data_IF_283878613878
#
_entry.id   IF_283878613878
#
_cell.length_a   1.000
_cell.length_b   1.000
_cell.length_c   1.000
_cell.angle_alpha   90.00
_cell.angle_beta   90.00
_cell.angle_gamma   90.00
#
_symmetry.space_group_name_H-M   'P 1'
#
loop_
_entity.id
_entity.type
_entity.pdbx_description
1 polymer ?
#
# COMPACT_ATOMS: atom_id res chain seq x y z
N UNK A 1 -7.00 -7.30 -16.19
CA UNK A 1 -7.26 -5.75 -16.82
C UNK A 1 -8.75 -5.01 -16.08
N UNK A 2 -8.61 -3.63 -15.64
CA UNK A 2 -9.79 -3.58 -15.38
C UNK A 2 -9.29 -1.83 -15.25
N UNK A 3 -10.34 -1.29 -15.30
CA UNK A 3 -10.24 0.41 -15.47
C UNK A 3 -10.50 0.74 -14.03
N UNK A 4 -9.96 2.19 -13.94
CA UNK A 4 -10.35 3.22 -12.87
C UNK A 4 -10.56 4.35 -14.03
N UNK A 5 -11.82 4.88 -13.89
CA UNK A 5 -12.38 5.80 -14.95
C UNK A 5 -11.78 5.42 -16.20
N UNK A 6 -10.69 6.60 -16.27
CA UNK A 6 -9.90 6.87 -17.69
C UNK A 6 -8.42 5.96 -17.74
N UNK A 7 -8.24 5.95 -16.08
CA UNK A 7 -6.59 5.21 -15.76
C UNK A 7 -7.02 3.45 -16.19
N UNK A 8 -6.02 3.02 -17.11
CA UNK A 8 -5.92 1.24 -17.72
C UNK A 8 -4.91 0.93 -16.24
N UNK A 9 -5.36 -0.05 -15.75
CA UNK A 9 -4.82 -1.27 -14.68
C UNK A 9 -4.43 -2.42 -15.29
N UNK A 10 -3.09 -2.91 -15.75
CA UNK A 10 -2.59 -3.80 -16.63
C UNK A 10 -3.00 -5.46 -16.31
N UNK A 11 -2.85 -5.49 -14.90
CA UNK A 11 -3.06 -6.54 -14.10
C UNK A 11 -3.63 -6.51 -13.18
N UNK A 12 -4.51 -7.42 -12.48
CA UNK A 12 -5.33 -7.35 -10.61
C UNK A 12 -4.06 -7.31 -10.08
N UNK A 13 -3.06 -7.09 -9.56
CA UNK A 13 -2.15 -7.15 -8.51
C UNK A 13 -2.16 -5.35 -7.97
N UNK A 14 -2.25 -4.80 -6.94
CA UNK A 14 -2.76 -3.60 -6.42
C UNK A 14 -1.64 -3.44 -5.39
N UNK A 15 -0.48 -2.75 -4.86
CA UNK A 15 0.06 -2.42 -3.67
C UNK A 15 -0.50 -1.27 -2.86
N UNK A 16 -0.67 -1.97 -1.62
CA UNK A 16 -1.68 -1.31 -1.02
C UNK A 16 -0.63 -0.09 -0.14
N UNK A 17 -1.61 1.39 -0.02
CA UNK A 17 -0.98 2.26 0.80
C UNK A 17 -0.72 2.09 2.83
N UNK A 18 0.71 2.41 2.82
CA UNK A 18 1.32 1.83 3.88
C UNK A 18 2.08 3.04 4.70
N UNK A 19 1.62 3.84 5.49
CA UNK A 19 2.61 4.93 5.93
C UNK A 19 3.66 4.64 6.33
N UNK A 20 4.53 5.70 6.08
CA UNK A 20 6.28 5.66 6.56
C UNK A 20 6.81 4.53 6.00
N UNK A 21 5.77 3.57 4.94
CA UNK A 21 6.63 2.54 3.94
C UNK A 21 6.88 3.04 2.19
N UNK A 22 5.43 3.25 2.16
CA UNK A 22 4.78 3.57 0.76
C UNK A 22 5.30 4.71 0.32
N UNK A 23 6.66 5.14 0.03
CA UNK A 23 7.21 6.37 -0.77
C UNK A 23 7.85 6.17 -1.62
N UNK A 24 8.16 6.96 -2.67
CA UNK A 24 8.71 6.45 -4.08
C UNK A 24 9.63 5.63 -4.44
N UNK A 25 10.74 5.54 -2.89
CA UNK A 25 11.92 4.16 -3.53
C UNK A 25 11.02 2.78 -3.11
N UNK A 26 10.12 3.01 -2.54
CA UNK A 26 9.70 1.35 -1.86
C UNK A 26 8.34 1.31 -3.65
N UNK A 27 7.64 2.39 -3.92
CA UNK A 27 7.05 2.08 -4.83
C UNK A 27 7.25 1.99 -5.99
N UNK A 28 8.13 2.77 -6.42
CA UNK A 28 9.32 2.29 -7.69
C UNK A 28 9.64 0.74 -7.65
N UNK A 29 10.72 0.54 -6.25
CA UNK A 29 10.87 -0.86 -6.22
C UNK A 29 9.60 -1.89 -6.52
N UNK A 30 8.30 -1.93 -6.11
CA UNK A 30 7.80 -2.95 -6.10
C UNK A 30 6.71 -2.85 -7.69
N UNK A 31 6.75 -1.72 -8.61
CA UNK A 31 6.09 -1.49 -9.19
C UNK A 31 7.26 -1.96 -10.67
N UNK A 32 8.28 -1.85 -10.62
CA UNK A 32 9.17 -3.02 -11.60
C UNK A 32 8.92 -4.38 -11.18
N UNK A 33 8.42 -4.86 -10.16
CA UNK A 33 7.84 -6.14 -10.17
C UNK A 33 6.56 -6.59 -10.46
N UNK A 34 5.98 -5.49 -10.97
CA UNK A 34 4.98 -5.80 -12.09
C UNK A 34 3.89 -5.16 -11.48
N UNK A 35 3.41 -4.55 -10.30
CA UNK A 35 2.31 -3.57 -9.68
C UNK A 35 1.50 -3.17 -10.69
N UNK A 36 0.18 -3.70 -11.47
CA UNK A 36 -0.65 -2.98 -11.42
C UNK A 36 -0.81 -1.88 -11.50
N UNK A 37 -0.61 -1.28 -10.23
CA UNK A 37 -1.32 0.07 -9.48
C UNK A 37 -0.21 0.07 -8.00
N UNK A 38 0.11 0.68 -8.33
CA UNK A 38 0.48 1.71 -6.29
C UNK A 38 0.07 2.80 -6.20
N UNK A 39 0.00 2.38 -4.48
CA UNK A 39 -0.59 3.62 -3.75
C UNK A 39 0.60 4.61 -3.15
N UNK A 40 0.67 5.39 -3.44
CA UNK A 40 0.90 6.83 -1.86
C UNK A 40 0.84 6.06 -0.57
N UNK A 41 1.83 6.74 0.36
CA UNK A 41 0.96 6.98 1.82
C UNK A 41 0.38 8.40 1.65
N UNK A 42 -0.51 7.82 3.16
CA UNK A 42 -1.68 8.90 3.02
C UNK A 42 -1.13 10.40 3.48
N UNK A 43 -1.21 11.34 2.80
CA UNK A 43 -1.02 12.67 2.78
C UNK A 43 -1.99 13.38 3.83
N UNK A 44 -1.75 14.21 4.57
CA UNK A 44 -2.81 15.01 5.54
C UNK A 44 -2.75 16.46 4.60
N UNK A 45 -4.52 16.71 4.57
CA UNK A 45 -5.10 17.32 4.03
C UNK A 45 -4.45 18.79 4.97
N UNK A 46 -4.33 18.76 5.92
CA UNK A 46 -3.77 19.86 7.15
C UNK A 46 -2.10 20.26 6.83
N UNK A 47 -1.78 19.10 6.25
CA UNK A 47 -0.16 19.32 6.33
C UNK A 47 -0.19 20.21 4.83
N UNK A 48 -0.84 19.96 4.07
CA UNK A 48 -0.98 20.69 3.12
C UNK A 48 -1.14 22.06 2.49
N UNK A 49 -2.33 22.46 3.66
CA UNK A 49 -3.03 23.42 4.05
C UNK A 49 -2.42 24.55 4.55
N UNK A 50 -1.79 23.56 5.84
CA UNK A 50 -0.22 24.49 6.57
C UNK A 50 0.97 24.48 5.24
N UNK A 51 0.92 23.99 4.31
CA UNK A 51 1.91 24.11 3.50
C UNK A 51 3.21 23.20 4.22
N UNK A 52 3.33 22.41 5.17
CA UNK A 52 4.51 21.83 5.85
C UNK A 52 5.36 20.60 4.97
N UNK A 53 6.47 21.46 4.83
CA UNK A 53 7.30 20.88 3.87
C UNK A 53 7.48 19.08 3.85
N UNK A 54 7.63 18.67 4.84
CA UNK A 54 7.57 17.13 5.08
C UNK A 54 6.58 16.90 4.09
N UNK A 55 5.49 17.25 4.43
CA UNK A 55 3.91 16.90 3.79
C UNK A 55 4.23 16.94 2.39
N UNK A 56 4.68 18.17 1.91
CA UNK A 56 4.75 18.19 0.33
C UNK A 56 5.96 17.52 -0.57
N UNK A 57 7.10 17.06 0.54
CA UNK A 57 8.16 16.35 0.12
C UNK A 57 7.50 14.68 -0.30
N UNK A 58 6.39 14.42 0.40
CA UNK A 58 5.66 13.31 0.23
C UNK A 58 5.28 12.96 -1.07
N UNK A 59 4.65 14.09 -1.76
CA UNK A 59 3.94 14.53 -2.90
C UNK A 59 4.80 14.14 -4.13
N UNK A 60 6.44 13.52 -4.31
CA UNK A 60 6.71 13.23 -5.21
C UNK A 60 6.66 11.82 -5.67
N UNK A 61 6.52 12.14 -6.67
CA UNK A 61 6.50 10.45 -8.04
C UNK A 61 7.15 10.81 -8.87
N UNK A 62 7.74 9.49 -8.97
CA UNK A 62 8.71 8.92 -10.37
C UNK A 62 7.64 8.32 -10.96
N UNK A 63 7.89 9.37 -12.79
CA UNK A 63 7.15 8.69 -13.83
C UNK A 63 6.89 7.12 -14.04
N UNK A 64 8.31 6.83 -13.41
CA UNK A 64 8.46 4.93 -13.73
C UNK A 64 7.01 4.11 -12.94
N UNK A 65 6.68 5.36 -11.84
CA UNK A 65 5.60 4.15 -10.72
C UNK A 65 4.29 4.57 -11.43
N UNK A 66 3.78 5.24 -12.54
CA UNK A 66 2.75 5.15 -13.17
C UNK A 66 2.05 4.01 -13.74
N UNK A 67 0.89 3.80 -13.42
CA UNK A 67 -0.57 4.59 -12.85
C UNK A 67 0.00 4.65 -11.52
N UNK A 68 -0.12 5.87 -10.55
CA UNK A 68 -0.14 5.83 -9.46
C UNK A 68 -1.45 6.44 -8.72
N UNK A 69 -1.60 5.78 -7.27
CA UNK A 69 -2.75 6.65 -7.15
C UNK A 69 -2.06 7.23 -5.54
N UNK A 70 -2.23 8.71 -5.60
CA UNK A 70 -2.03 9.21 -4.50
C UNK A 70 -3.12 9.35 -3.59
N UNK A 71 -3.17 9.24 -1.95
CA UNK A 71 -4.02 9.03 -0.99
C UNK A 71 -4.08 10.39 -0.01
N UNK A 72 -5.20 10.47 -0.15
CA UNK A 72 -5.38 11.93 1.14
C UNK A 72 -6.48 11.59 2.41
N UNK A 73 -6.14 12.54 3.34
CA UNK A 73 -6.84 12.17 4.36
C UNK A 73 -7.24 13.58 5.49
N UNK A 74 -8.65 13.63 5.33
CA UNK A 74 -8.94 14.96 6.60
C UNK A 74 -10.25 15.02 6.98
N UNK A 75 -10.47 15.38 8.03
CA UNK A 75 -11.78 15.49 8.33
C UNK A 75 -13.10 16.46 8.38
N UNK A 76 -12.28 17.96 7.75
CA UNK A 76 -12.88 18.97 7.60
C UNK A 76 -13.36 19.25 5.84
N UNK A 77 -13.82 19.01 5.43
CA UNK A 77 -14.72 19.12 4.04
C UNK A 77 -13.89 19.89 3.06
N UNK A 78 -13.80 21.24 3.33
CA UNK A 78 -13.01 22.53 2.72
C UNK A 78 -11.66 22.09 2.73
N UNK A 79 -10.76 21.53 3.83
CA UNK A 79 -9.65 21.33 3.89
C UNK A 79 -9.14 20.12 3.09
N UNK A 80 -10.16 19.18 2.83
CA UNK A 80 -9.97 17.71 2.01
C UNK A 80 -10.09 17.86 0.33
N UNK A 81 -10.87 19.01 0.21
CA UNK A 81 -10.94 19.75 -1.38
C UNK A 81 -10.07 20.25 -1.83
N UNK A 82 -9.56 20.66 -0.68
CA UNK A 82 -7.81 22.05 -0.92
C UNK A 82 -6.94 21.29 -1.41
N UNK A 83 -6.91 20.16 -0.40
CA UNK A 83 -5.90 19.14 -0.60
C UNK A 83 -6.05 18.27 -2.00
N UNK A 84 -7.20 17.68 -2.31
CA UNK A 84 -7.72 17.05 -3.74
C UNK A 84 -6.82 18.06 -4.90
N UNK A 85 -7.63 19.27 -4.73
CA UNK A 85 -6.89 20.61 -5.83
C UNK A 85 -5.64 20.58 -5.90
N UNK A 86 -5.01 20.46 -4.76
CA UNK A 86 -3.54 20.90 -4.61
C UNK A 86 -2.79 19.75 -5.15
N UNK A 87 -3.05 18.74 -5.23
CA UNK A 87 -2.66 17.55 -5.80
C UNK A 87 -2.83 17.48 -6.95
N UNK A 88 -3.97 17.58 -7.29
CA UNK A 88 -4.35 17.73 -8.94
C UNK A 88 -3.68 18.62 -9.50
N UNK A 89 -3.02 19.32 -9.19
CA UNK A 89 -2.37 20.62 -9.88
C UNK A 89 -0.87 20.37 -10.03
N UNK A 90 -0.55 20.02 -8.33
CA UNK A 90 0.90 20.36 -8.17
C UNK A 90 1.61 18.89 -8.77
N UNK A 91 0.87 18.01 -8.48
CA UNK A 91 1.58 16.42 -9.15
C UNK A 91 0.98 15.63 -10.15
N UNK A 92 1.32 14.88 -10.55
CA UNK A 92 1.71 13.54 -11.62
C UNK A 92 0.56 12.50 -11.43
N UNK A 93 0.16 12.59 -10.34
CA UNK A 93 -0.58 11.61 -9.83
C UNK A 93 -1.97 11.08 -11.05
N UNK A 94 -2.32 9.80 -11.06
CA UNK A 94 -2.91 9.30 -12.28
C UNK A 94 -4.90 9.59 -11.32
N UNK A 95 -4.55 8.65 -10.24
CA UNK A 95 -5.37 8.80 -9.29
C UNK A 95 -5.60 9.78 -7.62
N UNK A 96 -6.47 10.25 -7.46
CA UNK A 96 -6.56 10.68 -6.16
C UNK A 96 -7.77 9.86 -5.25
N UNK A 97 -7.46 9.35 -4.25
CA UNK A 97 -7.71 8.47 -3.22
C UNK A 97 -7.89 9.12 -2.00
N UNK A 98 -8.82 8.70 -1.14
CA UNK A 98 -9.31 8.87 -0.03
C UNK A 98 -9.15 7.57 0.85
N UNK A 99 -8.43 8.11 2.03
CA UNK A 99 -7.88 7.50 3.11
C UNK A 99 -9.71 7.32 4.13
N UNK A 100 -10.53 6.29 4.17
CA UNK A 100 -11.56 5.97 5.35
C UNK A 100 -11.17 4.50 6.22
N UNK A 101 -9.95 4.27 5.87
CA UNK A 101 -9.38 2.82 6.52
C UNK A 101 -9.00 2.97 7.64
N UNK A 102 -7.63 3.80 7.96
CA UNK A 102 -6.60 4.23 9.10
C UNK A 102 -7.08 3.90 10.42
N UNK A 103 -7.16 3.33 11.16
CA UNK A 103 -7.82 2.59 12.79
C UNK A 103 -6.92 3.76 13.73
N UNK A 104 -5.74 4.40 13.43
CA UNK A 104 -4.86 4.87 14.07
C UNK A 104 -5.37 5.76 15.29
N UNK A 105 -5.24 5.91 16.04
CA UNK A 105 -5.96 6.99 17.07
C UNK A 105 -5.33 8.15 17.09
N UNK A 106 -4.56 8.39 16.43
CA UNK A 106 -4.08 9.96 16.07
C UNK A 106 -5.21 10.47 14.55
N UNK A 107 -5.27 9.87 13.58
CA UNK A 107 -6.50 9.98 12.77
C UNK A 107 -7.25 10.32 13.06
N UNK A 108 -8.23 9.08 13.90
CA UNK A 108 -9.53 9.11 14.66
C UNK A 108 -9.45 10.62 15.26
N UNK A 109 -8.93 11.42 16.06
CA UNK A 109 -9.19 12.17 16.62
C UNK A 109 -9.29 13.63 15.63
N UNK A 110 -8.98 13.30 14.43
CA UNK A 110 -8.96 14.28 13.57
C UNK A 110 -10.62 14.27 12.60
N UNK A 111 -11.38 13.58 13.19
CA UNK A 111 -12.39 13.31 12.61
C UNK A 111 -12.44 12.65 11.05
N UNK A 112 -11.11 11.70 10.71
CA UNK A 112 -10.61 11.22 9.61
C UNK A 112 -10.86 9.73 9.38
N UNK A 113 -9.92 9.22 8.83
CA UNK A 113 -10.35 7.81 8.46
C UNK A 113 -11.49 6.70 8.69
N UNK A 114 -11.13 5.90 9.75
CA UNK A 114 -12.02 4.68 10.00
C UNK A 114 -13.02 5.55 10.68
N UNK A 115 -13.27 6.52 11.26
CA UNK A 115 -14.10 7.50 11.92
C UNK A 115 -15.56 7.75 10.94
N UNK A 116 -15.12 7.62 9.54
CA UNK A 116 -16.26 7.94 8.75
C UNK A 116 -17.50 6.28 8.87
N UNK A 117 -16.84 6.03 9.01
CA UNK A 117 -17.43 4.49 8.46
C UNK A 117 -18.51 4.21 9.48
N UNK A 118 -18.98 5.27 10.32
CA UNK A 118 -20.10 5.07 11.42
C UNK A 118 -21.08 5.68 11.07
N UNK A 119 -20.87 6.56 9.82
CA UNK A 119 -21.88 7.24 9.39
C UNK A 119 -22.00 7.74 7.47
N UNK A 120 -22.76 6.39 6.52
CA UNK A 120 -23.03 6.78 5.41
C UNK A 120 -22.68 7.76 4.84
N UNK A 121 -23.67 8.69 5.32
CA UNK A 121 -24.08 9.92 4.64
C UNK A 121 -22.41 11.11 4.97
N UNK A 122 -21.90 11.12 6.02
CA UNK A 122 -20.06 11.44 5.78
C UNK A 122 -19.64 11.26 5.11
N UNK A 123 -19.59 9.93 4.69
CA UNK A 123 -18.81 9.17 3.56
C UNK A 123 -19.38 10.19 2.46
N UNK A 124 -20.44 10.34 1.96
CA UNK A 124 -21.09 10.49 0.65
C UNK A 124 -20.78 11.67 0.53
N UNK A 125 -21.03 12.78 1.51
CA UNK A 125 -20.87 13.99 1.91
C UNK A 125 -19.28 14.77 1.37
N UNK A 126 -18.11 14.15 1.85
CA UNK A 126 -17.29 14.19 2.01
C UNK A 126 -16.24 13.27 0.81
N UNK A 127 -16.78 11.97 -0.02
CA UNK A 127 -16.00 12.14 -1.27
C UNK A 127 -16.91 12.98 -2.41
N UNK A 128 -18.26 13.29 -2.46
CA UNK A 128 -18.95 14.00 -3.45
C UNK A 128 -18.40 15.35 -3.39
N UNK A 129 -17.91 15.93 -2.62
CA UNK A 129 -17.85 17.22 -2.64
C UNK A 129 -15.73 17.36 -2.99
N UNK A 130 -15.28 15.97 -3.48
CA UNK A 130 -13.54 16.08 -3.37
C UNK A 130 -14.06 16.06 -4.92
N UNK A 131 -15.21 14.67 -5.53
CA UNK A 131 -15.17 14.32 -7.00
C UNK A 131 -15.62 15.38 -7.32
N UNK A 132 -16.60 16.02 -7.13
CA UNK A 132 -16.87 17.72 -7.77
C UNK A 132 -16.10 18.65 -8.25
N UNK A 133 -15.10 18.46 -7.46
CA UNK A 133 -13.54 19.47 -7.16
C UNK A 133 -12.91 18.94 -8.05
N UNK A 134 -12.72 17.82 -8.43
CA UNK A 134 -11.43 17.62 -9.14
C UNK A 134 -11.77 17.24 -10.89
N UNK A 135 -11.01 16.58 -12.05
CA UNK A 135 -11.33 15.82 -12.99
C UNK A 135 -10.62 14.41 -13.02
N UNK A 136 -9.63 14.64 -11.80
CA UNK A 136 -9.28 13.32 -12.23
C UNK A 136 -9.78 12.03 -11.34
N UNK A 137 -9.78 10.89 -11.50
CA UNK A 137 -10.18 9.47 -10.71
C UNK A 137 -10.39 9.81 -9.12
N UNK A 138 -11.39 9.74 -8.66
CA UNK A 138 -11.13 9.72 -6.91
C UNK A 138 -11.71 8.32 -6.85
N UNK A 139 -10.95 7.63 -6.13
CA UNK A 139 -11.03 6.48 -5.02
C UNK A 139 -10.99 6.59 -3.64
N UNK A 140 -11.54 5.66 -3.16
CA UNK A 140 -11.85 5.29 -1.57
C UNK A 140 -10.98 4.05 -1.26
N UNK A 141 -10.65 4.31 -0.10
CA UNK A 141 -9.82 2.76 0.84
C UNK A 141 -10.67 3.22 2.02
N UNK A 142 -11.56 1.86 2.51
CA UNK A 142 -12.08 1.80 3.56
C UNK A 142 -11.69 0.33 4.24
N UNK A 143 -12.34 0.23 5.28
CA UNK A 143 -12.71 -1.17 6.59
C UNK A 143 -14.06 -1.59 6.10
N UNK A 144 -14.41 -2.95 6.52
CA UNK A 144 -15.51 -3.18 6.99
C UNK A 144 -16.32 -2.69 7.76
N UNK A 145 -15.89 -1.91 8.43
CA UNK A 145 -16.83 -1.45 9.67
C UNK A 145 -15.97 -0.53 10.59
N UNK A 146 -16.59 -0.23 11.68
CA UNK A 146 -16.16 0.77 13.23
C UNK A 146 -15.55 -1.14 13.88
N UNK A 147 -16.49 -1.67 14.62
CA UNK A 147 -16.57 -2.75 15.04
C UNK A 147 -17.95 -4.09 14.47
N UNK A 148 -17.58 -4.73 15.24
CA UNK A 148 -18.59 -5.97 15.41
C UNK A 148 -20.00 -5.81 15.40
N UNK A 149 -20.54 -4.21 15.70
CA UNK A 149 -21.94 -4.12 15.48
C UNK A 149 -22.23 -2.95 14.84
N UNK A 150 -21.23 -2.19 13.95
CA UNK A 150 -21.09 -1.07 13.40
C UNK A 150 -20.53 -1.37 11.84
N UNK A 151 -20.96 -2.52 11.09
CA UNK A 151 -20.51 -3.59 9.86
C UNK A 151 -21.13 -2.57 8.68
N UNK A 152 -21.18 -1.27 8.38
CA UNK A 152 -21.67 -0.34 7.61
C UNK A 152 -20.80 -0.95 5.66
N UNK A 153 -21.01 -2.41 5.67
CA UNK A 153 -19.58 -1.94 4.29
C UNK A 153 -20.10 -2.01 3.73
N UNK A 154 -21.60 -2.51 3.07
CA UNK A 154 -22.44 -2.16 1.84
C UNK A 154 -22.79 -0.61 1.54
N UNK A 155 -23.43 -0.60 2.43
CA UNK A 155 -23.94 1.19 2.55
C UNK A 155 -22.76 2.75 2.28
N UNK A 156 -21.61 2.06 3.31
CA UNK A 156 -20.27 2.83 2.95
C UNK A 156 -19.86 2.68 1.51
N UNK A 157 -20.13 1.57 1.16
CA UNK A 157 -19.21 1.49 -0.52
C UNK A 157 -20.41 2.34 -1.12
N UNK A 158 -21.55 1.52 -0.77
CA UNK A 158 -22.87 2.08 -1.81
C UNK A 158 -22.62 3.99 -2.15
N UNK A 159 -22.91 4.44 -0.55
CA UNK A 159 -22.50 6.18 -0.15
C UNK A 159 -21.62 6.23 -1.42
N UNK A 160 -20.20 5.82 -1.25
CA UNK A 160 -18.98 6.28 -1.60
C UNK A 160 -19.58 6.35 -3.88
N UNK A 161 -19.68 5.46 -3.87
CA UNK A 161 -20.17 5.17 -5.45
C UNK A 161 -21.13 5.96 -6.06
N UNK A 162 -22.62 5.99 -4.97
CA UNK A 162 -23.07 7.41 -5.75
C UNK A 162 -22.87 8.45 -5.42
N UNK A 163 -21.67 8.92 -4.51
CA UNK A 163 -21.21 10.54 -4.83
C UNK A 163 -19.99 10.50 -5.59
N UNK A 164 -19.79 9.01 -6.78
CA UNK A 164 -18.93 9.52 -7.81
C UNK A 164 -17.81 9.04 -7.69
N UNK A 165 -17.43 8.25 -6.80
CA UNK A 165 -16.01 7.66 -6.41
C UNK A 165 -16.24 6.21 -7.40
N UNK A 166 -14.74 6.60 -7.97
CA UNK A 166 -14.39 5.62 -9.26
C UNK A 166 -14.16 4.12 -9.54
N UNK A 167 -13.87 4.12 -8.36
CA UNK A 167 -13.37 2.49 -7.46
C UNK A 167 -13.62 2.76 -6.06
N UNK A 168 -13.55 1.47 -5.43
CA UNK A 168 -13.37 1.33 -3.69
C UNK A 168 -12.43 0.15 -3.67
N UNK A 169 -11.26 0.11 -2.57
CA UNK A 169 -10.43 -0.92 -1.96
C UNK A 169 -11.00 -1.18 -0.79
N UNK A 170 -11.57 -1.93 0.01
CA UNK A 170 -11.92 -2.65 1.13
C UNK A 170 -11.69 -3.57 1.69
N UNK A 171 -10.23 -3.53 2.80
CA UNK A 171 -9.98 -4.30 4.00
C UNK A 171 -10.88 -4.88 4.63
N UNK A 172 -11.11 -6.24 4.94
CA UNK A 172 -12.23 -7.37 5.60
C UNK A 172 -12.23 -7.03 6.75
N UNK A 173 -11.36 -6.22 7.64
CA UNK A 173 -11.36 -6.15 9.11
C UNK A 173 -12.04 -4.73 9.33
N UNK A 174 -12.71 -4.79 11.04
CA UNK A 174 -13.14 -3.64 11.45
C UNK A 174 -11.94 -2.63 11.91
N UNK A 175 -12.19 -1.52 12.25
CA UNK A 175 -11.41 -0.59 12.91
C UNK A 175 -10.77 -1.31 14.13
N UNK A 176 -11.82 -1.56 14.82
CA UNK A 176 -10.92 -2.58 16.05
C UNK A 176 -10.16 -3.32 16.04
N UNK A 177 -10.72 -3.97 15.69
CA UNK A 177 -9.56 -5.13 14.88
C UNK A 177 -8.24 -5.07 14.63
N UNK A 178 -8.01 -3.73 13.84
CA UNK A 178 -6.70 -3.19 13.57
C UNK A 178 -6.32 -4.42 12.90
N UNK A 179 -4.98 -5.19 12.99
CA UNK A 179 -4.63 -6.26 12.11
C UNK A 179 -4.41 -7.24 12.70
N UNK A 180 -5.26 -7.89 13.95
CA UNK A 180 -5.69 -9.00 14.89
C UNK A 180 -6.74 -9.87 13.88
N UNK A 181 -6.96 -11.44 13.99
CA UNK A 181 -8.23 -11.88 13.53
C UNK A 181 -7.96 -11.88 11.97
N UNK A 182 -8.80 -12.28 11.47
CA UNK A 182 -9.14 -12.64 10.35
C UNK A 182 -9.64 -11.65 8.90
N UNK A 183 -9.17 -11.23 7.94
CA UNK A 183 -10.10 -10.44 7.40
C UNK A 183 -11.60 -11.24 6.52
N UNK A 184 -12.89 -10.63 7.22
CA UNK A 184 -13.72 -11.48 6.24
C UNK A 184 -14.26 -10.87 5.03
N UNK A 185 -13.94 -12.04 4.29
CA UNK A 185 -13.85 -12.09 2.53
C UNK A 185 -15.21 -11.98 2.47
N UNK A 186 -16.40 -12.96 2.87
CA UNK A 186 -17.52 -12.74 2.71
C UNK A 186 -18.18 -11.00 2.61
N UNK A 187 -18.03 -10.38 3.69
CA UNK A 187 -18.48 -9.38 3.39
C UNK A 187 -18.30 -8.48 2.27
N UNK A 188 -16.71 -9.04 2.03
CA UNK A 188 -16.21 -8.43 0.73
C UNK A 188 -16.45 -8.72 -0.44
N UNK A 189 -16.90 -10.20 -0.48
CA UNK A 189 -18.08 -10.57 -1.43
C UNK A 189 -19.38 -10.09 -1.64
N UNK A 190 -20.02 -9.37 -0.52
CA UNK A 190 -21.51 -9.13 -0.54
C UNK A 190 -21.62 -7.33 -1.24
N UNK A 191 -20.09 -6.84 -0.76
CA UNK A 191 -20.20 -5.48 -0.79
C UNK A 191 -20.17 -5.40 -2.84
N UNK A 192 -18.88 -6.81 -3.19
CA UNK A 192 -18.60 -6.29 -4.33
C UNK A 192 -19.60 -7.12 -5.44
N UNK A 193 -20.45 -8.03 -4.97
CA UNK A 193 -22.28 -8.05 -5.83
C UNK A 193 -23.29 -6.85 -6.04
N UNK A 194 -23.05 -5.52 -4.67
CA UNK A 194 -23.70 -4.82 -4.96
C UNK A 194 -23.13 -3.45 -5.85
N UNK A 195 -21.83 -3.31 -5.81
CA UNK A 195 -21.21 -2.77 -6.71
C UNK A 195 -21.17 -2.65 -8.23
N UNK A 196 -21.55 -1.41 -8.90
CA UNK A 196 -21.33 -1.36 -10.14
C UNK A 196 -19.91 -0.99 -10.47
N UNK A 197 -18.88 -0.09 -10.12
CA UNK A 197 -17.94 0.17 -10.16
C UNK A 197 -16.58 -0.63 -9.48
N UNK A 198 -15.68 -0.58 -10.07
CA UNK A 198 -13.75 -1.55 -9.40
C UNK A 198 -14.20 -1.68 -8.75
N UNK A 199 -14.11 -2.86 -7.88
CA UNK A 199 -13.58 -2.84 -6.71
C UNK A 199 -12.54 -3.90 -6.19
N UNK A 200 -11.68 -3.15 -5.13
CA UNK A 200 -10.42 -4.22 -4.50
C UNK A 200 -10.35 -4.71 -3.42
N UNK A 201 -10.24 -6.06 -3.49
CA UNK A 201 -10.05 -6.97 -2.04
C UNK A 201 -8.95 -6.50 -1.19
N UNK A 202 -9.03 -6.52 0.18
CA UNK A 202 -7.72 -6.27 0.64
C UNK A 202 -8.00 -6.97 2.05
N UNK A 203 -6.95 -7.33 2.95
CA UNK A 203 -6.45 -8.34 3.75
C UNK A 203 -6.42 -9.89 3.69
N UNK A 204 -4.93 -10.05 4.24
CA UNK A 204 -4.80 -11.16 4.33
C UNK A 204 -3.84 -12.22 2.92
N UNK A 205 -3.96 -11.40 1.82
CA UNK A 205 -3.16 -12.07 0.96
C UNK A 205 -1.58 -11.81 1.65
N UNK A 206 -1.15 -12.58 1.77
CA UNK A 206 0.62 -13.17 2.36
C UNK A 206 0.78 -14.37 1.08
N UNK A 207 0.22 -14.78 0.19
CA UNK A 207 0.83 -15.81 -0.96
C UNK A 207 0.09 -15.49 -2.24
N UNK A 208 0.53 -16.28 -3.42
CA UNK A 208 0.00 -15.65 -4.96
C UNK A 208 -1.55 -16.18 -4.80
N UNK A 209 -1.68 -18.03 -3.75
CA UNK A 209 -2.13 -18.25 -4.01
C UNK A 209 -3.36 -17.74 -3.05
N UNK A 210 -3.00 -17.58 -2.12
CA UNK A 210 -4.11 -16.33 -1.29
C UNK A 210 -4.86 -15.30 -2.11
N UNK A 211 -3.99 -14.91 -3.42
CA UNK A 211 -4.75 -13.46 -4.18
C UNK A 211 -5.70 -14.32 -5.20
N UNK A 212 -5.03 -15.16 -5.16
CA UNK A 212 -6.30 -16.22 -6.66
C UNK A 212 -7.57 -16.74 -5.31
N UNK A 213 -7.37 -17.48 -4.41
CA UNK A 213 -8.55 -17.36 -3.52
C UNK A 213 -9.36 -16.07 -3.30
N UNK A 214 -9.11 -15.38 -2.84
CA UNK A 214 -9.44 -13.74 -2.51
C UNK A 214 -10.16 -13.08 -3.68
N UNK A 215 -9.60 -13.70 -5.05
CA UNK A 215 -10.15 -12.85 -5.86
C UNK A 215 -11.72 -13.90 -6.22
N UNK A 216 -11.43 -15.42 -7.04
CA UNK A 216 -12.59 -16.55 -7.21
C UNK A 216 -13.45 -16.20 -5.70
N UNK A 217 -12.77 -16.09 -4.72
CA UNK A 217 -14.18 -15.77 -3.31
C UNK A 217 -15.23 -14.51 -3.00
N UNK A 218 -14.42 -13.66 -3.92
CA UNK A 218 -15.20 -12.16 -4.00
C UNK A 218 -15.70 -11.94 -4.72
N UNK A 219 -15.06 -11.91 -6.11
CA UNK A 219 -15.56 -11.62 -7.86
C UNK A 219 -14.72 -9.87 -7.85
N UNK A 220 -13.94 -10.07 -6.92
CA UNK A 220 -13.32 -8.73 -6.98
C UNK A 220 -11.83 -8.16 -8.29
N UNK A 221 -12.21 -6.96 -9.12
CA UNK A 221 -12.16 -6.81 -9.95
C UNK A 221 -9.94 -6.85 -9.90
N UNK A 222 -9.75 -6.26 -8.60
CA UNK A 222 -8.05 -6.61 -7.95
C UNK A 222 -8.02 -7.37 -6.61
N UNK A 223 -6.96 -6.70 -6.81
CA UNK A 223 -6.29 -7.86 -4.74
C UNK A 223 -5.38 -7.21 -4.87
N UNK A 224 -5.42 -6.07 -3.52
CA UNK A 224 -4.30 -5.35 -2.54
C UNK A 224 -3.48 -6.16 -2.09
N UNK A 225 -2.49 -6.02 -2.29
CA UNK A 225 -1.32 -6.60 -1.24
C UNK A 225 -0.42 -5.20 -0.10
N UNK A 226 -0.41 -5.68 1.56
CA UNK A 226 0.05 -4.77 1.80
C UNK A 226 1.46 -5.10 2.75
N UNK A 227 1.60 -6.34 3.77
CA UNK A 227 2.90 -6.43 4.70
C UNK A 227 3.10 -7.55 3.77
N UNK A 228 2.56 -8.40 2.83
CA UNK A 228 3.03 -9.34 2.44
C UNK A 228 4.25 -8.48 1.15
N UNK A 229 4.20 -7.79 0.86
CA UNK A 229 5.32 -6.84 -0.29
C UNK A 229 6.73 -6.09 1.10
N UNK A 230 5.99 -6.31 2.15
CA UNK A 230 7.36 -5.39 3.29
C UNK A 230 8.63 -6.49 2.94
N UNK A 231 9.57 -5.92 2.25
CA UNK A 231 10.68 -6.68 2.23
C UNK A 231 11.19 -7.98 0.89
N UNK A 232 9.73 -7.80 0.35
CA UNK A 232 9.51 -9.11 -0.26
C UNK A 232 8.82 -8.19 -1.76
N UNK A 233 9.47 -7.59 -2.40
CA UNK A 233 8.32 -7.16 -3.82
C UNK A 233 8.34 -8.09 -4.76
N UNK A 234 8.99 -9.06 -4.86
CA UNK A 234 8.88 -10.28 -5.60
C UNK A 234 7.42 -10.97 -5.49
N UNK A 235 7.12 -11.14 -4.14
CA UNK A 235 5.96 -11.11 -3.90
C UNK A 235 4.78 -10.76 -4.77
N UNK A 236 4.91 -9.75 -5.47
CA UNK A 236 3.95 -8.74 -6.57
C UNK A 236 4.50 -9.76 -7.88
N UNK A 237 5.36 -9.80 -8.53
CA UNK A 237 5.91 -10.45 -9.86
C UNK A 237 5.53 -11.91 -9.74
N UNK A 238 5.51 -13.02 -8.50
CA UNK A 238 5.13 -14.23 -8.48
C UNK A 238 3.92 -14.07 -8.26
N UNK A 239 2.85 -12.93 -7.93
CA UNK A 239 1.27 -13.18 -7.21
C UNK A 239 1.32 -12.66 -9.08
N UNK A 240 1.11 -11.83 -10.06
CA UNK A 240 0.64 -11.52 -11.41
C UNK A 240 0.93 -13.15 -11.84
N UNK A 241 2.38 -13.44 -12.14
CA UNK A 241 2.36 -14.59 -12.86
C UNK A 241 1.56 -15.64 -12.21
N UNK A 242 1.19 -16.28 -11.66
CA UNK A 242 0.55 -17.22 -10.75
C UNK A 242 -1.10 -16.44 -11.28
N UNK A 243 -1.38 -15.56 -11.28
CA UNK A 243 -2.87 -15.52 -11.55
C UNK A 243 -2.88 -15.67 -13.26
N UNK A 244 -1.89 -15.00 -14.23
CA UNK A 244 -1.17 -15.00 -15.44
C UNK A 244 -1.63 -16.48 -16.20
N UNK A 245 -1.08 -17.46 -15.39
CA UNK A 245 -0.66 -18.53 -15.96
C UNK A 245 -1.02 -19.95 -15.15
N UNK A 246 -1.26 -19.77 -13.87
CA UNK A 246 -1.53 -21.07 -12.89
C UNK A 246 -0.12 -21.04 -12.35
N UNK A 247 1.11 -20.81 -12.32
CA UNK A 247 2.52 -21.57 -12.51
C UNK A 247 2.41 -20.48 -11.09
N UNK A 248 3.51 -21.20 -10.52
CA UNK A 248 4.07 -20.96 -9.28
C UNK A 248 5.46 -21.07 -9.15
N UNK A 249 6.54 -19.79 -9.61
CA UNK A 249 7.31 -19.48 -9.72
C UNK A 249 8.20 -19.31 -8.12
N UNK A 250 9.41 -19.75 -8.16
CA UNK A 250 9.96 -20.36 -7.24
C UNK A 250 10.75 -18.93 -5.97
N UNK A 251 10.96 -18.77 -4.67
CA UNK A 251 11.46 -17.73 -4.57
C UNK A 251 12.59 -17.22 -5.12
N UNK A 252 13.11 -15.93 -5.14
CA UNK A 252 14.40 -15.63 -5.38
C UNK A 252 15.47 -16.61 -4.55
N UNK A 253 16.52 -16.04 -5.06
CA UNK A 253 17.80 -16.56 -4.33
C UNK A 253 18.21 -15.31 -3.18
N UNK A 254 18.65 -16.02 -1.62
CA UNK A 254 19.14 -14.87 -1.10
C UNK A 254 19.90 -13.70 -1.51
N UNK A 255 21.05 -14.09 -2.53
CA UNK A 255 21.90 -12.89 -2.91
C UNK A 255 20.64 -11.66 -3.94
N UNK A 256 19.56 -12.38 -4.55
CA UNK A 256 18.80 -11.85 -5.73
C UNK A 256 17.68 -11.08 -4.56
N UNK A 257 17.50 -11.45 -3.48
CA UNK A 257 16.45 -10.74 -1.82
C UNK A 257 17.71 -9.73 -1.81
N UNK A 258 19.08 -9.55 -1.32
CA UNK A 258 20.06 -8.54 -0.92
C UNK A 258 20.07 -7.40 -2.19
N UNK A 259 20.23 -8.04 -2.83
CA UNK A 259 20.62 -7.18 -4.23
C UNK A 259 19.08 -6.18 -4.43
N UNK A 260 18.29 -6.45 -4.47
CA UNK A 260 16.86 -5.34 -4.09
C UNK A 260 16.76 -5.19 -2.93
N UNK A 261 17.43 -5.35 -1.98
CA UNK A 261 17.17 -4.82 -0.49
C UNK A 261 18.54 -3.51 -0.63
N UNK A 262 19.71 -3.64 -1.59
CA UNK A 262 20.45 -2.62 -1.63
C UNK A 262 20.22 -1.70 -3.09
N UNK A 263 19.20 -2.21 -3.91
CA UNK A 263 18.69 -0.93 -4.91
C UNK A 263 17.72 0.06 -4.07
N UNK A 264 16.70 -0.62 -3.15
CA UNK A 264 15.62 0.16 -2.30
C UNK A 264 16.83 0.93 -1.67
N UNK A 265 17.50 0.28 -0.71
CA UNK A 265 18.37 1.29 0.04
C UNK A 265 18.72 2.86 -0.94
N UNK A 266 19.39 2.27 -1.98
CA UNK A 266 20.20 3.54 -2.91
C UNK A 266 19.00 4.53 -3.42
N UNK A 267 18.08 4.05 -3.79
CA UNK A 267 16.68 4.83 -3.88
C UNK A 267 16.58 5.53 -2.73
N UNK A 268 16.46 5.44 -1.73
CA UNK A 268 15.93 5.90 -0.66
C UNK A 268 17.06 7.07 -0.01
N UNK A 269 18.34 6.63 -0.31
CA UNK A 269 19.36 7.58 -0.32
C UNK A 269 19.19 8.94 -1.32
N UNK A 270 18.97 8.13 -2.34
CA UNK A 270 18.44 9.44 -3.66
C UNK A 270 17.58 10.48 -3.37
N UNK A 271 16.22 9.64 -2.44
CA UNK A 271 15.09 10.63 -2.15
C UNK A 271 14.89 11.85 -0.99
N UNK A 272 16.29 10.89 0.28
CA UNK A 272 15.85 11.45 1.36
C UNK A 272 17.52 11.93 2.03
N UNK A 273 18.47 11.56 1.08
CA UNK A 273 19.56 11.71 1.50
C UNK A 273 20.32 10.66 2.80
N UNK A 274 21.68 10.12 2.93
CA UNK A 274 22.14 9.19 3.54
C UNK A 274 21.75 8.58 4.88
N UNK A 275 21.92 10.16 6.08
CA UNK A 275 21.10 9.85 7.18
C UNK A 275 20.04 9.88 7.81
N UNK A 276 19.40 10.15 6.96
CA UNK A 276 17.54 9.72 6.93
C UNK A 276 17.72 8.54 6.36
N UNK A 277 17.58 8.26 4.97
CA UNK A 277 17.38 7.34 4.08
C UNK A 277 17.90 5.71 4.68
N UNK A 278 19.18 5.84 5.38
CA UNK A 278 20.27 4.50 6.38
C UNK A 278 18.97 4.47 7.37
N UNK A 279 18.66 5.69 8.55
CA UNK A 279 17.76 5.26 9.91
C UNK A 279 16.51 4.75 9.87
N UNK A 280 15.90 5.07 8.28
CA UNK A 280 14.51 4.50 8.01
C UNK A 280 14.33 2.85 7.72
N UNK A 281 15.85 2.54 6.55
CA UNK A 281 16.06 1.52 5.78
C UNK A 281 16.42 0.84 6.77
N UNK A 282 16.73 0.62 8.14
CA UNK A 282 17.03 -0.01 9.19
C UNK A 282 15.64 -1.20 9.30
N UNK A 283 14.51 -0.42 9.22
CA UNK A 283 13.22 -1.23 9.35
C UNK A 283 12.78 -2.11 8.15
N UNK A 284 13.24 -1.51 6.87
CA UNK A 284 13.32 -2.60 5.32
C UNK A 284 14.75 -3.45 6.05
N UNK A 285 15.31 -3.47 6.12
CA UNK A 285 16.38 -4.25 6.30
C UNK A 285 15.74 -5.45 7.26
N UNK A 286 14.71 -5.12 8.46
CA UNK A 286 14.70 -5.85 9.22
C UNK A 286 13.40 -7.10 8.48
N UNK A 287 13.16 -6.47 7.36
CA UNK A 287 11.81 -7.32 6.90
C UNK A 287 12.50 -8.22 5.77
N UNK A 288 13.66 -8.03 4.30
CA UNK A 288 14.26 -8.47 3.88
C UNK A 288 15.26 -9.93 4.07
N UNK A 289 15.85 -9.23 5.86
CA UNK A 289 16.51 -10.51 6.55
C UNK A 289 15.08 -10.94 7.45
N UNK A 290 13.97 -11.41 7.20
CA UNK A 290 12.67 -12.03 7.86
C UNK A 290 12.62 -13.38 7.42
N UNK A 291 13.57 -14.33 7.92
CA UNK A 291 12.78 -15.61 8.01
C UNK A 291 13.85 -16.40 7.52
N UNK A 292 15.38 -15.17 7.21
CA UNK A 292 16.17 -16.39 6.53
C UNK A 292 16.92 -16.91 7.65
N UNK A 293 17.92 -17.63 7.69
CA UNK A 293 18.06 -18.88 8.42
C UNK A 293 19.52 -17.64 8.78
N UNK A 294 19.84 -18.22 10.08
CA UNK A 294 21.52 -17.11 10.31
C UNK A 294 21.19 -15.86 10.47
N UNK A 295 20.06 -14.81 10.25
CA UNK A 295 19.77 -13.70 10.14
C UNK A 295 19.89 -12.62 11.32
N UNK A 296 20.13 -13.30 11.82
CA UNK A 296 19.76 -12.79 13.86
C UNK A 296 20.99 -11.40 14.17
N UNK A 297 21.96 -11.95 13.17
CA UNK A 297 23.16 -11.25 13.80
C UNK A 297 23.32 -10.26 12.67
N UNK A 298 23.05 -9.85 11.57
CA UNK A 298 22.85 -8.96 10.58
C UNK A 298 21.39 -8.30 10.95
N UNK A 299 20.92 -8.75 10.99
CA UNK A 299 19.18 -7.68 11.77
C UNK A 299 20.02 -7.09 13.10
N UNK A 300 20.87 -7.58 13.81
CA UNK A 300 21.38 -6.66 14.95
C UNK A 300 21.84 -5.23 14.70
N UNK A 301 23.19 -5.89 13.69
CA UNK A 301 24.43 -4.44 12.94
C UNK A 301 23.17 -3.75 12.52
N UNK A 302 21.97 -4.17 11.43
CA UNK A 302 21.66 -3.57 10.32
C UNK A 302 20.96 -2.49 11.22
N UNK A 303 20.59 -2.29 12.48
CA UNK A 303 19.41 -1.85 13.24
C UNK A 303 20.67 -0.55 13.45
N UNK A 304 21.91 -0.92 13.80
CA UNK A 304 22.62 0.02 14.38
C UNK A 304 23.43 1.04 12.91
N UNK A 305 23.61 0.22 11.94
CA UNK A 305 24.12 0.98 10.86
C UNK A 305 23.75 2.51 10.79
N UNK A 306 25.09 3.45 10.43
CA UNK A 306 24.62 4.76 10.19
C UNK A 306 25.01 5.35 8.72
N UNK A 307 25.74 4.57 8.11
CA UNK A 307 26.18 5.02 6.87
C UNK A 307 25.50 3.54 5.87
N UNK A 308 25.33 4.40 4.49
CA UNK A 308 24.98 3.67 3.27
C UNK A 308 25.93 2.31 3.35
N UNK A 309 27.41 2.33 3.03
CA UNK A 309 28.45 1.38 3.07
C UNK A 309 28.14 0.31 4.04
N UNK A 310 27.82 0.78 5.24
CA UNK A 310 27.81 -0.59 6.56
C UNK A 310 26.81 -1.32 6.28
N UNK A 311 25.61 -0.72 5.26
CA UNK A 311 24.34 -1.70 5.37
C UNK A 311 24.41 -2.43 4.34
N UNK A 312 25.16 -1.83 3.08
CA UNK A 312 25.54 -2.87 2.11
C UNK A 312 26.59 -4.01 2.47
N UNK A 313 27.52 -3.49 3.15
CA UNK A 313 28.81 -4.54 3.83
C UNK A 313 27.78 -5.19 4.81
N UNK A 314 26.65 -5.04 5.67
CA UNK A 314 26.18 -5.96 6.48
C UNK A 314 25.44 -6.95 5.49
N UNK A 315 24.43 -6.47 4.46
CA UNK A 315 23.70 -7.12 3.77
C UNK A 315 24.51 -8.53 2.89
N UNK A 316 25.66 -7.60 2.35
CA UNK A 316 26.54 -8.49 1.66
C UNK A 316 27.10 -9.74 2.33
N UNK A 317 27.76 -9.38 3.98
CA UNK A 317 28.02 -10.54 4.59
C UNK A 317 27.51 -11.64 4.97
N UNK A 318 26.04 -10.72 5.02
CA UNK A 318 25.05 -12.33 5.65
C UNK A 318 24.68 -12.98 4.14
N UNK A 319 24.80 -12.39 2.88
CA UNK A 319 24.93 -13.64 1.61
C UNK A 319 26.06 -14.33 1.46
N UNK A 320 27.57 -13.91 1.76
CA UNK A 320 28.46 -14.44 2.03
C UNK A 320 28.24 -15.94 3.03
N UNK A 321 27.85 -15.49 4.13
CA UNK A 321 27.90 -16.43 5.17
C UNK A 321 27.02 -17.34 4.89
N UNK A 322 25.80 -17.36 4.13
CA UNK A 322 24.48 -17.95 4.12
C UNK A 322 25.07 -18.82 2.87
N UNK A 323 25.32 -18.60 1.85
CA UNK A 323 25.98 -19.52 0.56
C UNK A 323 27.10 -20.75 0.93
N UNK A 324 28.25 -20.17 1.78
CA UNK A 324 29.14 -20.75 2.56
C UNK A 324 28.50 -22.13 3.37
N UNK A 325 27.56 -21.85 4.12
CA UNK A 325 26.91 -22.85 5.10
C UNK A 325 25.81 -23.13 4.27
N UNK A 326 25.37 -23.14 2.84
CA UNK A 326 24.67 -23.77 2.08
C UNK A 326 25.49 -25.03 1.26
N UNK A 327 26.89 -24.46 0.75
CA UNK A 327 27.61 -25.54 0.37
C UNK A 327 28.23 -26.35 1.42
N UNK A 328 28.73 -26.16 2.70
CA UNK A 328 28.98 -26.96 3.72
C UNK A 328 28.19 -28.29 3.96
N UNK A 329 26.93 -28.12 3.31
CA UNK A 329 25.90 -29.33 3.50
C UNK A 329 25.70 -29.83 2.87
N UNK A 330 26.20 -29.87 1.54
CA UNK A 330 26.24 -30.67 0.10
C UNK A 330 27.13 -31.39 -0.06
N UNK A 331 28.25 -31.06 0.68
CA UNK A 331 29.61 -32.45 1.20
C UNK A 331 29.14 -32.89 2.44
#
# INVERSE_FOLDING_TARGET
MFKIGNVEIKNQVVVAPMAGISNSAFRLTVKEFGAGLVCCEMISDKGIAYRNAKTLDMLYIDEKEKPLSLQIFGGEKETLVEAAKFVAENTTADIIDINMGCPVNKIIKCEAGAKWLLDPNKVYDMVAAVVDAVDKPVTVKMRIGWDEEHVFAIENALAAERAGAAAVAMHGRTRVQMYEGSANWDVLRDVKRELKIPFMANGDVRTPEDAKRILEHTGADGVMIGRAALGNPWMIYRTVKFLETGELLPEPEPREKMQTAMLHLNRLVELKGENIAVREFRQHAAYYLKGARGSTRAKVAANQATKQSEMEAILNEFVLQYEEKALAKQD
#
